data_IF_793584425038
#
_entry.id   IF_793584425038
#
_cell.length_a   1.000
_cell.length_b   1.000
_cell.length_c   1.000
_cell.angle_alpha   90.00
_cell.angle_beta   90.00
_cell.angle_gamma   90.00
#
_symmetry.space_group_name_H-M   'P 1'
#
loop_
_entity.id
_entity.type
_entity.pdbx_description
1 polymer ?
#
# COMPACT_ATOMS: atom_id res chain seq x y z
N UNK A 1 -11.24 -2.47 -57.12
CA UNK A 1 -10.41 -2.09 -56.34
C UNK A 1 -10.88 -1.08 -55.81
N UNK A 2 -11.91 -1.40 -54.90
CA UNK A 2 -12.65 -0.14 -54.33
C UNK A 2 -13.48 -1.34 -52.58
N UNK A 3 -13.49 -2.36 -52.59
CA UNK A 3 -13.63 -2.92 -51.71
C UNK A 3 -12.33 -3.79 -50.27
N UNK A 4 -11.25 -3.28 -50.93
CA UNK A 4 -9.89 -4.05 -50.12
C UNK A 4 -9.21 -3.19 -49.25
N UNK A 5 -10.12 -1.71 -49.26
CA UNK A 5 -9.58 -0.24 -48.58
C UNK A 5 -10.21 -0.33 -46.91
N UNK A 6 -11.48 -0.48 -46.81
CA UNK A 6 -12.18 -0.74 -45.90
C UNK A 6 -12.02 -1.37 -44.77
N UNK A 7 -11.35 -2.98 -45.14
CA UNK A 7 -10.99 -3.51 -44.11
C UNK A 7 -9.65 -3.67 -43.85
N UNK A 8 -8.89 -2.96 -44.18
CA UNK A 8 -7.49 -2.04 -43.94
C UNK A 8 -7.99 -0.87 -42.83
N UNK A 9 -8.61 -0.30 -43.45
CA UNK A 9 -9.15 0.94 -42.09
C UNK A 9 -9.73 0.55 -40.81
N UNK A 10 -10.26 -0.82 -40.74
CA UNK A 10 -10.73 -1.62 -39.27
C UNK A 10 -9.66 -2.09 -38.78
N UNK A 11 -8.57 -2.48 -39.53
CA UNK A 11 -7.49 -3.30 -39.06
C UNK A 11 -6.64 -2.50 -38.48
N UNK A 12 -6.94 -1.16 -38.68
CA UNK A 12 -5.87 0.21 -38.00
C UNK A 12 -6.95 0.53 -37.12
N UNK A 13 -7.55 0.35 -36.56
CA UNK A 13 -8.40 0.60 -35.42
C UNK A 13 -8.57 -0.37 -34.04
N UNK A 14 -8.46 -1.48 -34.71
CA UNK A 14 -7.91 -2.20 -33.63
C UNK A 14 -6.56 -2.40 -33.00
N UNK A 15 -5.34 -1.84 -33.71
CA UNK A 15 -4.31 -1.40 -33.32
C UNK A 15 -4.62 -0.55 -32.24
N UNK A 16 -5.12 -0.55 -31.17
CA UNK A 16 -5.32 0.52 -29.77
C UNK A 16 -3.45 0.68 -29.35
N UNK A 17 -3.32 1.70 -29.67
CA UNK A 17 -2.70 2.74 -28.84
C UNK A 17 -2.88 2.32 -27.53
N UNK A 18 -2.48 1.64 -26.87
CA UNK A 18 -3.02 1.85 -25.13
C UNK A 18 -1.75 3.15 -25.14
N UNK A 19 -2.46 4.39 -25.65
CA UNK A 19 -2.30 5.59 -24.91
C UNK A 19 -2.36 5.38 -23.10
N UNK A 20 -1.39 4.48 -22.84
CA UNK A 20 -1.10 4.41 -21.40
C UNK A 20 -1.18 6.17 -21.03
N UNK A 21 -2.06 6.58 -20.83
CA UNK A 21 -2.06 8.16 -20.25
C UNK A 21 -1.80 7.51 -18.82
N UNK A 22 -0.56 7.88 -18.32
CA UNK A 22 0.04 8.01 -17.26
C UNK A 22 -1.14 9.52 -16.93
N UNK A 23 -2.25 9.13 -16.25
CA UNK A 23 -2.80 9.54 -15.39
C UNK A 23 -2.00 10.16 -14.33
N UNK A 24 -1.32 10.64 -13.80
CA UNK A 24 -1.11 10.78 -12.12
C UNK A 24 -2.29 10.34 -11.86
N UNK A 25 -1.61 9.89 -10.35
CA UNK A 25 -3.05 9.41 -9.23
C UNK A 25 -2.96 10.92 -8.95
N UNK A 26 -4.20 10.76 -7.90
CA UNK A 26 -4.67 12.10 -7.32
C UNK A 26 -3.42 12.40 -6.29
N UNK A 27 -2.58 11.61 -6.02
CA UNK A 27 -1.43 11.79 -5.23
C UNK A 27 -0.42 12.40 -6.12
N UNK A 28 0.10 13.37 -5.70
CA UNK A 28 1.72 13.85 -6.90
C UNK A 28 2.85 13.32 -5.96
N UNK A 29 2.45 12.82 -4.24
CA UNK A 29 3.34 11.78 -3.93
C UNK A 29 2.68 11.21 -2.57
N UNK A 30 2.82 9.55 -3.01
CA UNK A 30 1.80 8.75 -1.63
C UNK A 30 2.88 8.82 -0.33
N UNK A 31 2.10 8.53 0.99
CA UNK A 31 3.26 8.46 1.76
C UNK A 31 2.18 7.68 2.85
N UNK A 32 2.27 7.07 4.21
CA UNK A 32 1.56 6.17 4.88
C UNK A 32 1.39 7.70 5.48
N UNK A 33 -0.37 6.79 5.53
CA UNK A 33 -1.20 7.92 6.60
C UNK A 33 -1.86 7.01 8.18
N UNK A 34 -1.28 6.63 8.57
CA UNK A 34 -1.69 6.06 10.15
C UNK A 34 -0.69 6.68 10.65
N UNK A 35 0.28 7.06 10.53
CA UNK A 35 1.34 7.58 11.24
C UNK A 35 0.93 8.60 11.73
N UNK A 36 0.11 9.59 11.28
CA UNK A 36 -0.50 11.16 11.12
C UNK A 36 -1.82 10.83 12.41
N UNK A 37 -2.65 9.72 12.18
CA UNK A 37 -4.21 9.50 13.20
C UNK A 37 -3.70 8.96 14.34
N UNK A 38 -4.63 9.49 15.32
CA UNK A 38 -5.13 9.03 16.84
C UNK A 38 -5.46 8.00 16.91
N UNK A 39 -4.86 7.06 17.99
CA UNK A 39 -5.11 6.44 18.47
C UNK A 39 -6.60 6.23 18.46
N UNK A 40 -7.89 7.28 19.48
CA UNK A 40 -9.06 7.08 19.64
C UNK A 40 -9.65 7.06 17.95
N UNK A 41 -8.90 7.06 16.92
CA UNK A 41 -9.60 6.91 15.58
C UNK A 41 -9.62 5.44 15.01
N UNK A 42 -8.55 4.26 15.30
CA UNK A 42 -8.56 3.39 15.61
C UNK A 42 -9.68 2.56 15.93
N UNK A 43 -10.57 1.92 15.54
CA UNK A 43 -11.72 1.05 16.22
C UNK A 43 -11.36 -0.53 15.56
N UNK A 44 -12.19 -1.83 16.47
CA UNK A 44 -12.08 -2.52 16.09
C UNK A 44 -13.64 -3.59 15.77
N UNK A 45 -13.86 -4.37 15.69
CA UNK A 45 -14.89 -5.65 16.26
C UNK A 45 -15.01 -6.31 17.49
N UNK A 46 -13.42 -6.45 17.64
CA UNK A 46 -13.54 -7.04 19.11
C UNK A 46 -11.62 -6.91 19.51
N UNK A 47 -11.34 -7.05 19.87
CA UNK A 47 -9.95 -7.04 20.56
C UNK A 47 -9.55 -8.56 21.68
N UNK A 48 -8.45 -9.43 21.10
CA UNK A 48 -8.04 -10.72 21.97
C UNK A 48 -7.57 -10.18 23.53
N UNK A 49 -6.64 -9.71 23.61
CA UNK A 49 -6.48 -8.50 24.93
C UNK A 49 -6.10 -7.00 25.34
N UNK A 50 -5.82 -6.73 26.07
CA UNK A 50 -5.18 -4.97 25.78
C UNK A 50 -3.39 -4.91 24.99
N UNK A 51 -2.92 -5.80 24.24
CA UNK A 51 -1.57 -5.78 23.98
C UNK A 51 -2.09 -6.10 22.40
N UNK A 52 -3.48 -6.52 22.05
CA UNK A 52 -3.84 -7.07 20.86
C UNK A 52 -4.71 -5.58 20.16
N UNK A 53 -5.00 -4.57 20.77
CA UNK A 53 -5.86 -3.41 20.79
C UNK A 53 -6.09 -2.73 19.16
N UNK A 54 -6.62 -2.33 18.84
CA UNK A 54 -6.75 -1.58 17.76
C UNK A 54 -5.63 -0.72 17.24
N UNK A 55 -5.17 -0.10 18.07
CA UNK A 55 -4.10 1.21 18.05
C UNK A 55 -2.36 0.16 18.09
N UNK A 56 -2.45 -1.35 18.48
CA UNK A 56 -1.40 -1.98 18.04
C UNK A 56 -1.39 -2.55 16.72
N UNK A 57 -2.82 -2.11 15.80
CA UNK A 57 -2.60 -2.17 14.68
C UNK A 57 -1.38 -1.45 13.65
N UNK A 58 -1.21 -0.64 14.12
CA UNK A 58 0.13 0.09 13.64
C UNK A 58 1.19 -0.78 12.97
N UNK A 59 2.35 -0.42 12.03
CA UNK A 59 3.15 -1.21 11.26
C UNK A 59 4.58 -1.22 12.61
N UNK A 60 4.27 -0.42 13.37
CA UNK A 60 5.13 0.30 14.09
C UNK A 60 5.33 -0.86 15.64
N UNK A 61 4.16 -1.27 15.51
CA UNK A 61 3.73 -2.08 17.01
C UNK A 61 4.84 -3.85 16.88
N UNK A 62 4.58 -4.05 18.44
CA UNK A 62 5.11 -5.55 18.27
C UNK A 62 3.89 -6.64 17.91
N UNK A 63 2.96 -6.64 18.12
CA UNK A 63 1.99 -7.52 18.06
C UNK A 63 1.45 -7.40 17.30
N UNK A 64 0.31 -6.70 16.97
CA UNK A 64 -0.99 -6.46 15.79
C UNK A 64 -1.74 -6.28 16.40
N UNK A 65 -2.84 -6.01 15.88
CA UNK A 65 -4.43 -6.08 16.01
C UNK A 65 -4.68 -7.61 15.96
N UNK A 66 -5.62 -8.06 16.88
CA UNK A 66 -6.51 -9.48 16.84
C UNK A 66 -7.54 -9.15 17.47
N UNK A 67 -8.40 -9.77 17.42
CA UNK A 67 -9.82 -10.05 17.01
C UNK A 67 -10.07 -11.16 18.69
N UNK A 68 -11.05 -11.21 19.21
CA UNK A 68 -11.29 -11.78 20.36
C UNK A 68 -11.13 -13.37 20.43
N UNK A 69 -11.99 -13.93 19.09
CA UNK A 69 -12.04 -15.10 18.69
C UNK A 69 -11.58 -15.34 17.82
N UNK A 70 -10.60 -16.95 18.04
CA UNK A 70 -9.96 -16.91 16.50
C UNK A 70 -11.10 -17.41 15.13
N UNK A 71 -11.80 -17.64 15.70
CA UNK A 71 -12.54 -18.43 14.20
C UNK A 71 -14.08 -17.58 14.00
N UNK A 72 -13.93 -15.99 14.27
CA UNK A 72 -14.71 -15.23 14.01
C UNK A 72 -14.44 -15.25 12.36
N UNK A 73 -15.88 -15.49 11.86
CA UNK A 73 -15.97 -14.99 10.35
C UNK A 73 -15.88 -14.12 9.45
N UNK A 74 -15.92 -12.83 10.45
CA UNK A 74 -16.30 -11.47 10.01
C UNK A 74 -15.27 -10.37 10.54
N UNK A 75 -14.57 -10.58 11.29
CA UNK A 75 -13.66 -10.08 12.52
C UNK A 75 -13.58 -8.55 11.15
N UNK A 76 -13.14 -7.55 12.07
CA UNK A 76 -12.56 -6.30 11.36
C UNK A 76 -11.90 -5.01 12.38
N UNK A 77 -10.65 -4.40 11.52
CA UNK A 77 -10.33 -3.49 12.15
C UNK A 77 -10.60 -2.30 11.03
N UNK A 78 -10.91 -0.95 11.79
CA UNK A 78 -10.89 -0.12 11.60
C UNK A 78 -10.34 1.04 11.62
N UNK A 79 -9.75 1.94 10.68
CA UNK A 79 -9.12 3.51 11.21
C UNK A 79 -10.20 4.98 10.09
N UNK A 80 -10.31 6.05 11.45
CA UNK A 80 -11.32 7.28 10.59
C UNK A 80 -10.58 8.07 10.48
N UNK A 81 -10.14 8.94 9.67
CA UNK A 81 -9.07 9.60 9.17
C UNK A 81 -9.64 11.13 9.81
N UNK A 82 -10.43 11.61 10.36
CA UNK A 82 -11.37 12.48 10.46
C UNK A 82 -11.53 13.62 8.93
N UNK A 83 -11.16 13.47 8.32
CA UNK A 83 -11.41 14.27 6.66
C UNK A 83 -10.70 12.95 5.17
N UNK A 84 -11.30 13.96 4.37
CA UNK A 84 -11.07 13.09 3.34
C UNK A 84 -9.54 12.58 2.82
N UNK A 85 -9.21 11.75 2.56
CA UNK A 85 -7.86 11.20 1.79
C UNK A 85 -8.15 10.39 1.03
N UNK A 86 -7.20 10.18 0.00
CA UNK A 86 -6.33 9.54 -1.06
C UNK A 86 -6.15 8.54 -0.64
N UNK A 87 -6.64 7.34 -1.27
CA UNK A 87 -5.93 5.69 -0.44
C UNK A 87 -5.80 5.30 -2.28
N UNK A 88 -4.37 5.11 -2.11
CA UNK A 88 -3.69 4.26 -3.54
C UNK A 88 -3.31 2.98 -3.10
N UNK A 89 -3.31 2.44 -1.70
CA UNK A 89 -2.95 0.58 -1.17
C UNK A 89 -2.60 0.50 0.13
N UNK A 90 -2.51 -0.22 0.70
CA UNK A 90 -2.46 -0.55 2.06
C UNK A 90 -0.89 -1.94 2.03
N UNK A 91 -0.40 -1.27 2.80
CA UNK A 91 0.84 -1.95 3.34
C UNK A 91 0.44 -3.09 4.72
N UNK A 92 0.86 -4.59 4.53
CA UNK A 92 0.11 -5.25 6.02
C UNK A 92 1.66 -6.25 6.24
N UNK A 93 1.20 -6.03 7.59
CA UNK A 93 2.30 -6.65 8.63
C UNK A 93 1.87 -7.91 9.43
N UNK A 94 2.39 -9.43 9.84
CA UNK A 94 1.95 -10.23 10.53
C UNK A 94 2.23 -9.43 11.92
N UNK A 95 2.15 -10.83 12.94
CA UNK A 95 3.08 -10.25 14.34
C UNK A 95 4.35 -10.03 14.41
N UNK A 96 4.75 -9.08 14.83
CA UNK A 96 6.21 -8.67 15.61
C UNK A 96 6.93 -9.69 16.58
N UNK A 97 6.19 -10.32 16.73
CA UNK A 97 6.53 -10.88 18.26
C UNK A 97 6.89 -11.70 17.76
N UNK A 98 8.37 -12.23 18.43
CA UNK A 98 9.18 -13.65 17.90
C UNK A 98 8.74 -14.73 19.00
N UNK A 99 7.75 -14.66 19.88
CA UNK A 99 6.76 -15.52 20.66
C UNK A 99 6.18 -16.50 19.34
N UNK A 100 5.04 -15.59 18.55
CA UNK A 100 4.56 -16.01 18.28
C UNK A 100 3.78 -15.89 16.84
N UNK A 101 3.63 -16.98 15.81
CA UNK A 101 4.32 -17.11 14.45
C UNK A 101 2.42 -16.77 14.36
N UNK A 102 1.84 -15.51 14.22
CA UNK A 102 0.75 -15.14 13.52
C UNK A 102 0.75 -13.84 12.70
N UNK A 103 -0.25 -14.50 10.96
CA UNK A 103 -0.40 -13.38 10.46
C UNK A 103 -1.45 -13.46 9.86
N UNK A 104 -2.45 -12.63 9.32
CA UNK A 104 -3.50 -12.59 8.06
C UNK A 104 -2.63 -12.94 6.69
N UNK A 105 -3.51 -14.13 6.45
CA UNK A 105 -3.09 -14.78 4.85
C UNK A 105 -3.86 -13.94 3.78
N UNK A 106 -5.11 -13.65 4.07
CA UNK A 106 -6.12 -12.65 3.14
C UNK A 106 -6.70 -11.45 3.76
N UNK A 107 -7.24 -10.53 2.81
CA UNK A 107 -8.28 -9.93 3.03
C UNK A 107 -9.48 -8.95 2.49
N UNK A 108 -10.22 -8.92 2.81
CA UNK A 108 -11.01 -7.45 2.41
C UNK A 108 -10.75 -6.31 2.63
N UNK A 109 -11.12 -5.07 1.97
CA UNK A 109 -11.02 -3.81 2.33
C UNK A 109 -12.18 -3.08 1.80
N UNK A 110 -13.17 -2.89 2.66
CA UNK A 110 -14.12 -1.54 2.52
C UNK A 110 -13.67 -0.36 3.07
N UNK A 111 -14.40 0.33 2.25
CA UNK A 111 -14.28 2.06 2.30
C UNK A 111 -15.18 2.82 2.83
N UNK A 112 -15.62 3.96 3.18
CA UNK A 112 -16.87 4.81 3.87
C UNK A 112 -16.57 6.15 3.57
N UNK A 113 -16.92 6.77 2.30
CA UNK A 113 -16.79 8.39 2.22
C UNK A 113 -17.64 9.41 3.04
N UNK A 114 -18.47 10.28 2.50
CA UNK A 114 -19.18 11.17 3.06
C UNK A 114 -20.44 10.50 3.09
N UNK A 115 -20.41 9.37 2.44
CA UNK A 115 -21.80 8.92 2.11
C UNK A 115 -21.94 7.44 4.04
N UNK A 116 -23.14 7.12 4.15
CA UNK A 116 -23.80 6.38 5.29
C UNK A 116 -22.88 5.01 5.21
N UNK A 117 -22.89 4.57 3.61
CA UNK A 117 -22.87 3.13 3.50
C UNK A 117 -21.33 2.91 2.75
N UNK A 118 -21.00 1.54 3.88
CA UNK A 118 -19.38 0.96 3.49
C UNK A 118 -19.74 0.59 1.79
N UNK A 119 -18.99 0.83 1.18
CA UNK A 119 -18.27 0.43 -0.43
C UNK A 119 -16.87 -0.65 -0.59
N UNK A 120 -17.06 -1.93 -0.78
CA UNK A 120 -16.08 -2.92 -1.19
C UNK A 120 -15.14 -2.14 -2.19
N UNK A 121 -13.66 -2.25 -1.77
CA UNK A 121 -12.59 -2.11 -2.87
C UNK A 121 -12.75 -3.13 -3.94
N UNK A 122 -12.61 -2.93 -4.77
CA UNK A 122 -12.60 -4.29 -5.83
C UNK A 122 -11.33 -4.39 -6.24
N UNK A 123 -10.84 -6.31 -5.99
CA UNK A 123 -9.88 -6.60 -6.43
C UNK A 123 -9.58 -7.35 -7.16
N UNK A 124 -9.36 -7.43 -8.13
CA UNK A 124 -9.51 -8.71 -9.44
C UNK A 124 -10.73 -8.96 -9.07
N UNK A 125 -11.01 -10.25 -9.33
CA UNK A 125 -12.57 -11.15 -9.56
C UNK A 125 -13.42 -11.37 -7.99
N UNK A 126 -12.65 -11.11 -7.10
CA UNK A 126 -12.53 -11.94 -5.51
C UNK A 126 -12.80 -10.97 -4.92
N UNK A 127 -12.28 -9.58 -4.80
CA UNK A 127 -12.53 -8.59 -3.84
C UNK A 127 -11.66 -9.34 -2.73
N UNK A 128 -10.94 -10.02 -2.47
CA UNK A 128 -10.25 -10.64 -1.49
C UNK A 128 -8.15 -10.21 -2.05
N UNK A 129 -7.74 -9.58 -1.01
CA UNK A 129 -6.56 -8.89 -1.12
C UNK A 129 -5.40 -9.93 -0.34
N UNK A 130 -4.50 -10.93 -1.07
CA UNK A 130 -3.03 -11.47 -0.86
C UNK A 130 -2.19 -10.68 0.29
N UNK A 131 -2.23 -11.24 1.42
CA UNK A 131 -1.82 -10.37 2.42
C UNK A 131 -0.45 -11.16 2.99
N UNK A 132 -0.01 -11.86 4.00
CA UNK A 132 1.14 -12.10 4.26
C UNK A 132 1.49 -13.70 4.66
N UNK A 133 2.74 -13.90 4.16
CA UNK A 133 2.99 -15.96 4.37
C UNK A 133 3.76 -15.71 5.92
N UNK A 134 4.57 -14.79 6.33
CA UNK A 134 5.03 -14.77 7.56
C UNK A 134 4.87 -13.76 8.38
N UNK A 135 5.42 -13.51 9.66
CA UNK A 135 5.22 -12.36 10.44
C UNK A 135 5.62 -11.03 10.10
N UNK A 136 6.76 -10.87 9.67
CA UNK A 136 7.56 -9.87 9.40
C UNK A 136 7.83 -9.27 8.11
N UNK A 137 7.41 -9.98 7.24
CA UNK A 137 7.61 -9.00 5.64
C UNK A 137 6.31 -8.17 5.62
N UNK A 138 6.75 -7.19 5.53
CA UNK A 138 5.40 -6.32 4.80
C UNK A 138 5.07 -6.26 3.45
N UNK A 139 4.01 -6.62 3.09
CA UNK A 139 3.55 -6.78 2.17
C UNK A 139 2.70 -5.56 1.67
N UNK A 140 3.00 -4.80 0.49
CA UNK A 140 2.28 -3.92 -0.28
C UNK A 140 0.80 -4.11 -1.09
N UNK A 141 0.14 -3.82 -1.19
CA UNK A 141 -1.11 -4.16 -2.35
C UNK A 141 -1.51 -2.65 -2.81
N UNK A 142 -1.40 -2.09 -3.93
CA UNK A 142 -2.11 -1.35 -4.61
C UNK A 142 -3.64 -2.05 -4.88
N UNK A 143 -4.35 -0.53 -4.75
CA UNK A 143 -5.84 -0.52 -5.18
C UNK A 143 -5.99 -0.50 -6.67
N UNK A 144 -6.87 -1.32 -7.16
CA UNK A 144 -6.74 -1.05 -8.40
C UNK A 144 -6.52 0.45 -8.97
N UNK A 145 -7.80 0.87 -8.50
CA UNK A 145 -8.26 2.49 -8.84
C UNK A 145 -8.01 3.01 -6.91
N UNK A 146 -7.41 4.41 -7.10
CA UNK A 146 -7.56 4.89 -5.89
C UNK A 146 -8.97 5.77 -5.40
N UNK A 147 -9.24 5.47 -4.26
CA UNK A 147 -9.88 5.57 -3.47
C UNK A 147 -10.37 7.09 -2.74
N UNK A 148 -11.27 7.98 -2.60
CA UNK A 148 -11.57 9.11 -1.32
C UNK A 148 -12.10 9.19 -0.53
N UNK A 149 -11.82 8.57 0.93
CA UNK A 149 -12.82 8.40 2.20
C UNK A 149 -12.26 8.51 3.34
N UNK A 150 -13.29 8.80 4.27
CA UNK A 150 -13.53 9.12 5.57
C UNK A 150 -13.10 7.93 6.91
N UNK A 151 -13.09 6.64 6.20
CA UNK A 151 -12.58 5.38 6.79
C UNK A 151 -12.44 4.72 6.03
N UNK A 152 -11.26 3.49 6.25
CA UNK A 152 -11.05 2.39 6.10
C UNK A 152 -11.32 1.27 7.05
N UNK A 153 -11.81 0.25 6.52
CA UNK A 153 -11.67 -1.14 7.29
C UNK A 153 -11.32 -2.15 6.27
N UNK A 154 -10.66 -3.03 7.13
CA UNK A 154 -9.86 -4.44 6.81
C UNK A 154 -10.60 -5.29 7.54
N UNK A 155 -10.75 -6.38 6.63
CA UNK A 155 -11.89 -7.74 7.05
C UNK A 155 -10.80 -8.71 6.66
N UNK A 156 -10.06 -9.27 7.91
CA UNK A 156 -8.87 -10.89 7.89
C UNK A 156 -10.46 -11.42 7.36
N UNK A 157 -9.39 -12.42 6.48
CA UNK A 157 -10.39 -13.61 6.03
C UNK A 157 -9.99 -15.09 5.98
N UNK A 158 -8.26 -15.38 5.65
CA UNK A 158 -7.63 -16.14 5.73
C UNK A 158 -6.14 -15.96 6.93
N UNK A 159 -6.30 -17.00 7.83
CA UNK A 159 -5.24 -16.29 8.87
C UNK A 159 -4.21 -17.68 9.15
N UNK A 160 -2.69 -17.19 9.68
CA UNK A 160 -1.93 -18.78 9.90
C UNK A 160 -2.29 -18.49 11.41
N UNK A 161 -2.49 -19.37 12.14
CA UNK A 161 -2.22 -19.46 14.22
C UNK A 161 -3.56 -18.71 14.41
N UNK A 162 -3.26 -17.39 14.39
CA UNK A 162 -4.28 -16.63 14.72
C UNK A 162 -4.56 -15.10 13.79
N UNK A 163 -5.54 -14.71 13.41
CA UNK A 163 -6.01 -13.33 12.93
C UNK A 163 -5.03 -11.84 13.06
N UNK A 164 -3.94 -12.14 13.07
CA UNK A 164 -3.17 -11.10 13.98
C UNK A 164 -2.25 -10.23 12.86
N UNK A 165 -3.16 -8.87 12.28
CA UNK A 165 -2.29 -7.90 11.55
C UNK A 165 -1.54 -6.65 12.14
N UNK A 166 -0.72 -6.15 11.44
CA UNK A 166 -0.11 -4.56 11.36
C UNK A 166 -0.66 -4.31 10.07
N UNK A 167 -0.82 -2.79 9.90
CA UNK A 167 -1.20 -2.17 8.81
C UNK A 167 -0.85 -0.79 8.60
N UNK A 168 -0.47 -0.29 7.45
CA UNK A 168 -0.82 1.20 6.99
C UNK A 168 -1.10 1.42 5.56
N UNK A 169 -2.09 2.46 5.53
CA UNK A 169 -2.55 3.20 4.27
C UNK A 169 -1.72 3.74 3.04
N UNK A 170 -0.82 3.78 2.29
CA UNK A 170 -0.52 4.30 1.21
C UNK A 170 -1.31 5.44 0.74
N UNK A 171 -0.99 7.05 0.58
CA UNK A 171 -2.20 7.31 -0.07
C UNK A 171 -1.57 8.85 0.01
N UNK A 172 -2.27 10.48 0.06
CA UNK A 172 -2.08 11.68 0.57
C UNK A 172 -3.58 12.19 1.10
N UNK A 173 -3.07 13.57 1.33
CA UNK A 173 -3.99 14.65 1.81
C UNK A 173 -4.25 14.91 0.59
N UNK A 174 -5.94 16.03 0.80
CA UNK A 174 -6.24 16.53 -0.37
C UNK A 174 -5.67 17.73 -0.30
N UNK A 175 -4.53 17.77 -0.60
CA UNK A 175 -3.86 19.34 -1.43
C UNK A 175 -4.24 19.73 -2.60
N UNK A 176 -5.52 20.47 -2.82
CA UNK A 176 -6.37 21.00 -3.61
C UNK A 176 -4.75 21.85 -4.34
N UNK A 177 -4.13 20.92 -5.26
CA UNK A 177 -3.74 21.92 -6.21
C UNK A 177 -4.15 22.50 -7.06
N UNK A 178 -4.01 24.09 -6.49
CA UNK A 178 -4.56 25.06 -7.40
C UNK A 178 -3.38 25.24 -8.53
N UNK A 179 -4.22 24.29 -9.73
CA UNK A 179 -3.35 24.38 -11.23
C UNK A 179 -3.53 25.94 -11.56
N UNK A 180 -2.43 26.73 -10.74
CA UNK A 180 -2.22 27.89 -11.05
C UNK A 180 -2.68 27.64 -13.10
N UNK A 181 -3.09 27.54 -13.70
CA UNK A 181 -3.27 28.02 -15.27
C UNK A 181 -3.07 29.45 -15.27
N UNK A 182 -1.86 29.73 -15.62
CA UNK A 182 -1.98 31.41 -15.74
C UNK A 182 -2.06 31.48 -16.89
N UNK A 183 -3.43 31.81 -17.07
CA UNK A 183 -4.24 31.94 -18.09
C UNK A 183 -3.96 33.48 -18.54
N UNK A 184 -2.75 33.70 -19.46
CA UNK A 184 -2.80 35.07 -20.24
C UNK A 184 -3.92 35.57 -20.54
N UNK A 185 -4.49 36.54 -19.96
CA UNK A 185 -5.52 37.41 -20.81
C UNK A 185 -5.42 38.19 -21.59
N UNK A 186 -5.48 37.96 -22.61
CA UNK A 186 -5.27 38.88 -23.62
C UNK A 186 -6.75 39.74 -23.09
N UNK A 187 -6.27 41.26 -23.21
CA UNK A 187 -7.53 42.24 -23.11
C UNK A 187 -8.23 42.94 -24.56
N UNK A 188 -9.28 43.10 -24.10
CA UNK A 188 -10.27 43.83 -25.16
C UNK A 188 -11.88 43.79 -24.98
N UNK A 189 -11.89 44.78 -24.99
CA UNK A 189 -13.29 45.17 -23.88
C UNK A 189 -14.69 45.58 -24.43
N UNK A 190 -15.27 45.76 -22.87
CA UNK A 190 -16.41 46.43 -22.60
C UNK A 190 -17.72 46.12 -23.34
N UNK A 191 -18.69 45.89 -22.71
CA UNK A 191 -19.90 46.09 -22.55
C UNK A 191 -21.10 46.20 -21.75
N UNK A 192 -21.50 46.58 -20.90
CA UNK A 192 -22.14 46.61 -19.51
C UNK A 192 -24.29 46.60 -19.54
N UNK A 193 -24.54 46.21 -18.64
CA UNK A 193 -25.69 46.34 -17.96
C UNK A 193 -25.86 45.13 -16.43
N UNK A 194 -25.85 45.79 -14.86
CA UNK A 194 -26.94 46.71 -14.28
C UNK A 194 -28.24 46.24 -14.61
N UNK A 195 -28.70 45.87 -13.37
CA UNK A 195 -28.83 45.80 -11.95
C UNK A 195 -29.47 44.99 -11.25
N UNK A 196 -30.16 44.84 -10.34
CA UNK A 196 -30.17 43.34 -8.99
C UNK A 196 -31.51 43.53 -8.52
N UNK A 197 -31.29 42.21 -7.77
CA UNK A 197 -32.00 42.16 -6.29
C UNK A 197 -32.04 40.94 -5.34
N UNK A 198 -31.41 41.67 -4.45
CA UNK A 198 -31.23 41.16 -2.96
C UNK A 198 -32.41 40.43 -2.45
N UNK A 199 -32.80 39.80 -1.74
CA UNK A 199 -33.36 38.96 -0.59
C UNK A 199 -33.27 38.11 0.46
N UNK A 200 -32.55 38.38 1.70
CA UNK A 200 -32.32 37.66 2.99
C UNK A 200 -33.70 37.32 3.42
N UNK A 201 -33.58 36.10 3.85
CA UNK A 201 -34.51 35.86 4.87
C UNK A 201 -34.49 33.99 5.59
N UNK A 202 -33.85 33.86 6.94
CA UNK A 202 -34.15 32.76 7.61
C UNK A 202 -34.37 33.43 9.07
N UNK A 203 -34.91 33.25 10.21
CA UNK A 203 -35.18 31.59 10.53
C UNK A 203 -36.28 31.21 10.66
N UNK A 204 -36.93 30.30 11.14
CA UNK A 204 -38.17 30.08 11.82
C UNK A 204 -38.50 28.55 12.14
N UNK A 205 -38.28 28.59 13.73
CA UNK A 205 -38.62 27.27 15.01
C UNK A 205 -39.50 26.67 14.74
N UNK A 206 -39.72 25.35 14.79
CA UNK A 206 -40.76 24.63 15.59
C UNK A 206 -40.19 23.16 16.38
N UNK A 207 -40.97 23.13 17.26
CA UNK A 207 -40.52 22.40 17.73
C UNK A 207 -41.64 21.47 18.69
N UNK A 208 -41.46 20.45 18.84
CA UNK A 208 -42.25 18.93 19.52
C UNK A 208 -42.44 17.94 18.33
N UNK A 209 -42.25 16.52 18.78
CA UNK A 209 -43.05 16.08 20.51
C UNK A 209 -41.60 14.59 20.45
N UNK A 210 -41.36 14.75 22.06
CA UNK A 210 -40.89 13.36 22.50
C UNK A 210 -42.07 12.50 21.91
N UNK A 211 -41.59 11.08 22.23
CA UNK A 211 -42.43 9.83 22.46
C UNK A 211 -41.37 8.99 23.19
N UNK A 212 -41.93 8.85 24.86
CA UNK A 212 -41.63 8.36 25.90
C UNK A 212 -41.61 6.87 25.77
N UNK A 213 -40.77 5.92 25.78
CA UNK A 213 -41.07 4.69 26.45
C UNK A 213 -40.59 4.22 27.64
N UNK A 214 -40.73 3.62 28.57
CA UNK A 214 -40.22 3.62 29.83
C UNK A 214 -39.45 2.26 30.08
N UNK A 215 -38.80 2.33 31.36
CA UNK A 215 -37.79 1.50 31.60
C UNK A 215 -38.27 0.12 31.87
N UNK A 216 -38.07 -0.62 32.28
CA UNK A 216 -38.18 -2.00 32.67
C UNK A 216 -36.52 -2.31 33.12
N UNK A 217 -36.15 -2.07 34.70
CA UNK A 217 -35.13 -2.42 35.59
C UNK A 217 -35.28 -3.79 36.15
N UNK A 218 -34.59 -4.76 35.81
CA UNK A 218 -34.67 -6.10 36.46
C UNK A 218 -32.93 -5.97 37.12
N UNK A 219 -33.54 -6.17 38.70
CA UNK A 219 -32.29 -6.32 39.27
C UNK A 219 -32.02 -7.66 39.70
N UNK A 220 -31.01 -8.24 40.65
CA UNK A 220 -30.70 -9.79 40.88
C UNK A 220 -30.42 -10.92 40.06
N UNK A 221 -29.07 -11.33 40.55
CA UNK A 221 -28.45 -12.13 41.75
C UNK A 221 -27.17 -12.24 41.49
N UNK A 222 -26.62 -11.51 42.31
CA UNK A 222 -24.99 -12.33 42.47
C UNK A 222 -24.95 -13.24 43.29
N UNK A 223 -23.84 -15.05 43.06
CA UNK A 223 -23.91 -15.76 43.19
C UNK A 223 -22.11 -14.88 43.74
N UNK A 224 -21.53 -15.15 44.92
CA UNK A 224 -20.47 -15.53 45.48
C UNK A 224 -20.00 -16.53 45.56
N UNK A 225 -19.22 -17.11 45.11
CA UNK A 225 -18.34 -18.29 45.40
C UNK A 225 -16.80 -18.49 45.97
N UNK A 226 -16.70 -18.51 47.12
CA UNK A 226 -15.60 -19.02 48.38
C UNK A 226 -14.32 -18.89 47.58
N UNK A 227 -13.54 -17.56 48.67
CA UNK A 227 -12.61 -17.46 49.12
C UNK A 227 -11.53 -18.48 49.50
N UNK A 228 -11.05 -19.80 49.31
CA UNK A 228 -9.94 -20.43 49.72
C UNK A 228 -8.57 -20.03 50.31
N UNK A 229 -8.00 -20.06 51.49
CA UNK A 229 -7.24 -19.15 52.22
C UNK A 229 -6.41 -20.16 52.17
N UNK A 230 -4.93 -20.58 51.54
CA UNK A 230 -3.66 -21.25 51.63
C UNK A 230 -2.59 -20.82 51.92
N UNK A 231 -1.99 -20.59 53.51
CA UNK A 231 -0.73 -19.89 53.33
C UNK A 231 0.58 -21.12 53.13
N UNK A 232 1.27 -20.60 52.69
CA UNK A 232 2.98 -20.45 52.74
C UNK A 232 3.96 -19.47 53.09
N UNK A 233 4.20 -19.79 54.08
CA UNK A 233 5.22 -19.26 54.99
C UNK A 233 6.18 -18.24 54.24
N UNK A 234 6.50 -17.48 55.39
CA UNK A 234 7.53 -16.39 55.13
C UNK A 234 9.02 -17.05 55.78
N UNK A 235 10.13 -16.67 55.01
CA UNK A 235 11.60 -16.23 55.41
C UNK A 235 12.01 -15.10 55.22
N UNK A 236 12.50 -14.32 56.23
CA UNK A 236 13.03 -13.25 55.95
C UNK A 236 14.15 -13.17 56.66
N UNK A 237 15.34 -13.15 56.29
CA UNK A 237 16.52 -12.64 56.94
C UNK A 237 16.57 -11.17 56.59
N UNK A 238 16.96 -10.29 57.64
CA UNK A 238 17.21 -8.71 57.84
C UNK A 238 18.81 -8.86 57.99
N UNK A 239 19.15 -7.53 57.66
CA UNK A 239 20.45 -7.62 58.14
C UNK A 239 19.97 -5.51 57.84
N UNK A 240 20.27 -5.05 58.87
CA UNK A 240 20.53 -3.88 59.84
C UNK A 240 21.19 -2.73 58.83
N UNK A 241 21.01 -1.38 58.35
CA UNK A 241 20.94 -0.23 59.20
C UNK A 241 22.53 0.86 58.44
N UNK A 242 22.96 1.90 58.74
CA UNK A 242 21.63 3.32 58.88
C UNK A 242 21.95 4.39 57.97
N UNK A 243 21.15 5.34 58.03
CA UNK A 243 21.48 5.96 57.31
C UNK A 243 22.58 7.19 57.63
N UNK A 244 22.94 8.07 56.60
CA UNK A 244 23.95 9.31 57.66
C UNK A 244 24.06 10.04 56.35
N UNK A 245 23.71 11.60 56.79
CA UNK A 245 23.87 12.65 55.37
C UNK A 245 25.56 13.19 55.41
N UNK A 246 24.99 13.63 54.43
CA UNK A 246 26.61 15.18 54.01
C UNK A 246 27.87 14.38 53.01
N UNK A 247 27.94 14.80 52.09
CA UNK A 247 29.29 14.68 51.43
C UNK A 247 29.21 15.08 50.05
N UNK A 248 29.23 16.23 50.17
CA UNK A 248 28.98 16.83 48.47
C UNK A 248 30.15 16.43 47.51
N UNK A 249 29.75 15.76 46.47
CA UNK A 249 30.71 14.90 45.69
C UNK A 249 31.10 16.74 44.84
N UNK A 250 32.37 16.52 45.01
CA UNK A 250 32.65 17.76 44.03
C UNK A 250 33.19 16.88 42.89
N UNK A 251 32.50 17.27 41.46
CA UNK A 251 32.65 16.93 40.42
C UNK A 251 33.56 17.74 39.83
N UNK A 252 34.93 17.66 40.01
CA UNK A 252 35.94 18.04 38.90
C UNK A 252 35.75 17.77 37.42
N UNK A 253 35.21 18.65 36.78
CA UNK A 253 35.37 18.31 34.84
C UNK A 253 36.84 18.32 34.52
N UNK A 254 37.69 17.67 34.32
CA UNK A 254 38.70 17.77 33.63
C UNK A 254 38.43 17.37 32.10
N UNK A 255 38.61 18.06 31.06
CA UNK A 255 38.81 18.56 29.65
C UNK A 255 37.65 18.60 28.75
N UNK A 256 37.03 19.40 28.79
CA UNK A 256 36.67 19.55 27.59
C UNK A 256 37.84 19.29 26.19
N UNK A 257 37.84 18.33 25.76
CA UNK A 257 38.81 18.07 24.50
C UNK A 257 38.14 19.23 23.77
N UNK A 258 38.34 19.95 22.80
CA UNK A 258 37.33 21.10 21.88
C UNK A 258 38.16 19.91 20.84
N UNK A 259 37.61 18.87 19.92
CA UNK A 259 37.98 18.10 18.55
C UNK A 259 38.28 19.80 17.73
N UNK A 260 39.30 20.02 17.54
CA UNK A 260 39.46 21.10 16.45
C UNK A 260 38.50 21.01 15.16
N UNK A 261 38.17 21.65 14.27
CA UNK A 261 37.18 21.66 13.08
C UNK A 261 38.07 20.57 11.95
N UNK A 262 39.16 20.13 12.14
CA UNK A 262 40.09 19.29 11.43
C UNK A 262 39.73 17.86 11.30
N UNK A 263 39.96 17.68 13.34
CA UNK A 263 39.52 16.45 13.58
C UNK A 263 37.89 16.00 13.08
N UNK A 264 36.97 17.03 13.50
CA UNK A 264 35.61 16.96 13.23
C UNK A 264 35.24 15.99 11.76
N UNK A 265 36.03 17.11 10.73
CA UNK A 265 36.12 16.54 9.22
C UNK A 265 36.78 15.26 8.75
N UNK A 266 37.87 15.02 9.51
CA UNK A 266 38.57 13.28 9.13
C UNK A 266 37.91 13.12 9.99
N UNK A 267 36.96 12.54 11.42
CA UNK A 267 36.32 11.74 11.65
C UNK A 267 34.72 11.99 10.86
N UNK A 268 34.00 12.63 10.22
CA UNK A 268 33.37 12.92 8.84
C UNK A 268 33.60 12.07 7.91
N UNK A 269 34.80 12.14 7.21
CA UNK A 269 34.74 11.46 6.02
C UNK A 269 35.37 10.31 6.54
N UNK A 270 35.98 9.58 7.50
CA UNK A 270 35.80 8.16 7.61
C UNK A 270 34.22 7.88 7.86
N UNK A 271 33.62 8.35 8.65
CA UNK A 271 32.22 7.71 8.62
C UNK A 271 31.32 7.83 7.27
N UNK A 272 31.76 8.72 6.12
CA UNK A 272 31.23 8.45 4.84
C UNK A 272 31.53 7.50 4.14
N UNK A 273 33.12 7.05 4.53
CA UNK A 273 34.12 5.93 3.64
C UNK A 273 33.08 4.66 4.33
N UNK A 274 32.66 4.85 5.46
CA UNK A 274 32.10 3.39 5.96
C UNK A 274 30.55 3.24 5.56
N UNK A 275 30.48 4.00 5.53
CA UNK A 275 28.77 4.25 4.82
C UNK A 275 28.19 3.83 3.65
N UNK A 276 29.16 4.32 2.27
CA UNK A 276 29.52 4.24 0.90
C UNK A 276 29.16 2.65 0.80
N UNK A 277 28.09 1.81 0.65
CA UNK A 277 27.81 0.33 0.51
C UNK A 277 27.69 0.77 -1.61
N UNK A 278 29.03 -0.09 -2.47
CA UNK A 278 28.93 0.50 -3.70
C UNK A 278 27.49 -0.30 -4.56
N UNK A 279 27.15 0.04 -4.93
CA UNK A 279 25.80 -0.48 -5.88
C UNK A 279 25.82 -1.49 -6.43
N UNK A 280 26.54 -2.22 -6.90
CA UNK A 280 27.36 -3.42 -7.03
C UNK A 280 26.70 -4.46 -6.38
N UNK A 281 27.02 -4.20 -4.84
CA UNK A 281 26.57 -5.31 -3.97
C UNK A 281 24.95 -5.15 -3.04
N UNK A 282 24.58 -4.61 -3.70
CA UNK A 282 23.17 -4.37 -2.94
C UNK A 282 22.18 -5.36 -3.77
N UNK A 283 21.64 -5.83 -2.85
CA UNK A 283 20.62 -7.27 -2.86
C UNK A 283 19.71 -7.21 -4.13
N UNK A 284 18.84 -5.69 -4.75
CA UNK A 284 18.21 -5.09 -5.39
C UNK A 284 19.28 -4.82 -6.44
N UNK A 285 20.59 -4.94 -6.79
CA UNK A 285 21.02 -5.01 -8.09
C UNK A 285 21.51 -6.97 -8.41
N UNK A 286 21.61 -7.57 -7.65
CA UNK A 286 22.15 -8.86 -7.57
C UNK A 286 20.87 -9.76 -8.27
N UNK A 287 19.10 -9.56 -7.32
CA UNK A 287 18.17 -9.90 -7.75
C UNK A 287 17.69 -9.53 -9.18
N UNK A 288 18.00 -7.84 -9.88
CA UNK A 288 18.07 -8.11 -11.21
C UNK A 288 18.82 -8.91 -12.26
N UNK A 289 20.01 -9.77 -11.67
CA UNK A 289 21.01 -10.58 -12.57
C UNK A 289 20.51 -12.00 -12.26
N UNK A 290 19.29 -12.28 -11.42
CA UNK A 290 19.21 -13.86 -11.51
C UNK A 290 17.60 -13.74 -11.97
N UNK A 291 17.53 -14.25 -13.02
CA UNK A 291 16.24 -14.56 -12.93
C UNK A 291 16.28 -16.06 -12.70
N UNK A 292 15.29 -16.44 -11.75
CA UNK A 292 14.97 -17.96 -11.56
C UNK A 292 14.85 -18.64 -12.84
N UNK A 293 15.88 -19.61 -12.92
CA UNK A 293 15.92 -21.07 -13.68
C UNK A 293 14.87 -21.92 -12.99
N UNK A 294 13.73 -21.61 -14.04
CA UNK A 294 12.36 -21.89 -13.71
C UNK A 294 12.67 -23.53 -14.73
N UNK A 295 12.50 -24.86 -14.26
CA UNK A 295 12.72 -26.04 -15.14
C UNK A 295 11.39 -26.61 -15.46
N UNK A 296 10.23 -25.98 -14.87
CA UNK A 296 8.74 -26.20 -15.42
C UNK A 296 8.94 -26.92 -17.17
N UNK A 297 8.18 -28.56 -17.02
CA UNK A 297 8.56 -28.67 -18.92
C UNK A 297 8.05 -28.09 -19.88
N UNK A 298 6.65 -27.53 -19.20
CA UNK A 298 5.34 -27.11 -19.87
C UNK A 298 5.75 -25.42 -20.13
N UNK A 299 6.36 -24.49 -19.53
CA UNK A 299 7.12 -23.21 -19.99
C UNK A 299 7.69 -23.29 -21.00
N UNK A 300 8.81 -23.71 -20.82
CA UNK A 300 9.71 -24.30 -21.78
C UNK A 300 9.14 -24.82 -23.61
N UNK A 301 8.25 -25.46 -23.28
CA UNK A 301 7.33 -26.32 -24.73
C UNK A 301 6.97 -24.97 -25.18
N UNK A 302 5.73 -23.66 -24.95
CA UNK A 302 5.29 -22.70 -24.85
C UNK A 302 6.44 -21.87 -25.96
N UNK A 303 7.47 -21.66 -25.12
CA UNK A 303 8.59 -20.98 -26.10
C UNK A 303 9.60 -21.15 -27.27
N UNK A 304 9.22 -23.03 -27.76
CA UNK A 304 10.08 -22.95 -28.53
C UNK A 304 8.83 -22.84 -30.02
N UNK A 305 7.90 -23.39 -28.89
CA UNK A 305 6.63 -23.65 -30.09
C UNK A 305 6.18 -21.76 -31.12
N UNK A 306 6.42 -20.99 -29.95
CA UNK A 306 6.59 -19.22 -30.50
C UNK A 306 7.60 -19.15 -31.43
N UNK A 307 8.86 -19.76 -31.35
CA UNK A 307 9.68 -19.76 -31.84
C UNK A 307 9.64 -19.82 -33.22
N UNK A 308 9.17 -21.37 -33.03
CA UNK A 308 9.14 -22.04 -34.57
C UNK A 308 7.97 -20.96 -35.48
N UNK A 309 6.31 -20.91 -34.57
CA UNK A 309 5.24 -20.18 -35.57
C UNK A 309 6.36 -18.57 -36.20
N UNK A 310 7.06 -17.85 -35.18
CA UNK A 310 7.77 -16.79 -36.05
C UNK A 310 8.63 -16.95 -36.91
N UNK A 311 9.32 -18.24 -36.97
CA UNK A 311 10.80 -18.25 -38.36
C UNK A 311 9.68 -18.86 -39.29
N UNK A 312 8.75 -19.42 -38.85
CA UNK A 312 7.44 -20.60 -40.29
C UNK A 312 6.90 -18.92 -41.33
N UNK A 313 6.26 -17.94 -40.06
CA UNK A 313 5.97 -17.16 -40.81
C UNK A 313 7.17 -15.96 -41.59
N UNK A 314 8.55 -15.92 -40.83
CA UNK A 314 8.92 -15.13 -41.45
C UNK A 314 9.96 -16.29 -43.08
N UNK A 315 10.02 -17.46 -42.77
CA UNK A 315 10.10 -18.07 -44.11
C UNK A 315 9.13 -18.35 -45.34
N UNK A 316 7.84 -18.02 -44.82
CA UNK A 316 6.67 -17.81 -45.90
C UNK A 316 6.94 -16.18 -46.65
N UNK A 317 6.99 -15.63 -45.70
CA UNK A 317 7.57 -14.18 -46.25
C UNK A 317 8.77 -14.01 -47.61
N UNK A 318 9.95 -14.64 -46.87
CA UNK A 318 11.20 -14.36 -47.64
C UNK A 318 11.52 -15.48 -48.85
N UNK A 319 10.70 -16.45 -48.79
CA UNK A 319 11.15 -17.76 -49.42
C UNK A 319 10.19 -16.78 -50.92
N UNK A 320 9.31 -16.72 -51.00
CA UNK A 320 9.21 -16.43 -52.52
C UNK A 320 9.86 -14.79 -52.77
N UNK A 321 10.29 -13.96 -52.43
CA UNK A 321 11.23 -13.29 -52.25
C UNK A 321 12.65 -13.47 -52.87
N UNK A 322 13.29 -14.74 -52.13
CA UNK A 322 14.45 -15.46 -52.78
C UNK A 322 13.84 -15.66 -53.66
N UNK A 323 13.24 -17.07 -54.29
CA UNK A 323 12.71 -17.52 -55.34
C UNK A 323 13.14 -16.67 -56.63
N UNK A 324 12.28 -15.53 -56.27
CA UNK A 324 12.52 -14.24 -57.27
C UNK A 324 14.08 -14.15 -57.77
N UNK A 325 14.50 -13.61 -56.53
CA UNK A 325 15.85 -13.44 -56.42
C UNK A 325 16.63 -14.23 -57.26
N UNK A 326 16.68 -15.49 -57.41
CA UNK A 326 17.59 -16.64 -57.76
C UNK A 326 17.02 -16.74 -59.13
N UNK A 327 15.48 -17.22 -59.55
CA UNK A 327 15.12 -16.54 -61.17
C UNK A 327 15.73 -15.29 -61.71
N UNK A 328 15.70 -14.26 -60.84
CA UNK A 328 16.10 -12.91 -62.03
C UNK A 328 18.05 -13.55 -61.90
N UNK A 329 18.58 -13.63 -60.87
CA UNK A 329 19.66 -13.66 -60.99
C UNK A 329 20.47 -15.21 -62.14
N UNK A 330 19.23 -16.25 -62.48
CA UNK A 330 19.36 -16.97 -62.90
C UNK A 330 19.58 -16.65 -64.95
N UNK A 331 18.47 -15.29 -64.68
CA UNK A 331 18.04 -14.93 -66.00
C UNK A 331 19.27 -14.45 -66.45
N UNK A 332 20.00 -13.54 -65.85
CA UNK A 332 21.09 -12.31 -65.63
C UNK A 332 22.43 -13.59 -66.42
N UNK A 333 22.58 -14.65 -65.74
CA UNK A 333 23.51 -15.54 -66.38
C UNK A 333 23.39 -16.20 -67.37
N UNK A 334 21.89 -16.31 -67.63
CA UNK A 334 21.79 -16.88 -69.13
C UNK A 334 21.45 -15.77 -70.32
N UNK A 335 21.34 -14.76 -69.76
CA UNK A 335 21.63 -13.35 -70.89
C UNK A 335 23.23 -13.08 -71.53
N UNK A 336 24.27 -13.31 -70.13
CA UNK A 336 25.71 -13.46 -70.94
C UNK A 336 26.08 -14.38 -71.66
N UNK A 337 25.59 -15.31 -72.25
CA UNK A 337 26.15 -16.15 -72.63
C UNK A 337 25.53 -16.29 -74.76
N UNK A 338 25.02 -14.78 -74.60
CA UNK A 338 24.51 -14.95 -75.91
C UNK A 338 25.13 -13.42 -76.37
N UNK A 339 26.34 -12.76 -76.52
CA UNK A 339 26.83 -11.98 -76.96
C UNK A 339 28.50 -12.41 -76.87
N UNK A 340 28.57 -13.31 -77.83
CA UNK A 340 29.86 -13.65 -78.09
C UNK A 340 29.87 -14.32 -79.48
N UNK A 341 28.88 -14.04 -80.52
CA UNK A 341 28.98 -13.87 -82.16
C UNK A 341 28.92 -13.08 -82.57
#
# INVERSE_FOLDING_TARGET
MQHSFELLFFFWMAVGIFVTVNQAGPCSSSVYLLPSVSDADFTSSSIFDNDYGPDSARLTASTGWAPDVLDDSNPWIQVDFGELVNIEGVVSGGSNDAMYDEWVESYKVKYKGTGPKWKTVQYLSTNVFPANTDRTTLIRNDLPSPITTLSLRIYPKDCHTYCTIRFDVIGCKDTPTTTTTTTTTTISPTTKATTPKTTTTSPTTTTSQQTTTTIQQTTTTSLQTTTTSQQTTTTSLQTTAPFNTSTLCSCTCTDTSYLTSDDLNVKISNIVQNLTVTKTSTSTFLRTKNCAQDSRPEVVYVGYVGIGLLVFVASLIALPDLLSLYLFMYSLWGKRKGCFE
#
